data_IF_549890581563
#
_entry.id   IF_549890581563
#
_cell.length_a   1.000
_cell.length_b   1.000
_cell.length_c   1.000
_cell.angle_alpha   90.00
_cell.angle_beta   90.00
_cell.angle_gamma   90.00
#
_symmetry.space_group_name_H-M   'P 1'
#
loop_
_entity.id
_entity.type
_entity.pdbx_description
1 polymer ?
#
# COMPACT_ATOMS: atom_id res chain seq x y z
N UNK A 1 37.46 19.93 16.17
CA UNK A 1 35.87 20.30 15.89
C UNK A 1 35.92 19.18 14.88
N UNK A 2 34.61 18.35 15.37
CA UNK A 2 34.47 16.47 14.46
C UNK A 2 33.35 17.40 13.50
N UNK A 3 33.78 17.41 12.03
CA UNK A 3 32.75 17.30 10.99
C UNK A 3 32.14 15.93 11.05
N UNK A 4 31.46 15.46 12.38
CA UNK A 4 30.59 14.31 11.93
C UNK A 4 29.61 14.14 10.51
N UNK A 5 30.34 13.46 9.39
CA UNK A 5 29.06 13.76 8.16
C UNK A 5 28.04 12.54 9.04
N UNK A 6 27.18 13.21 8.08
CA UNK A 6 25.84 12.25 8.27
C UNK A 6 25.79 11.43 8.08
N UNK A 7 25.43 10.14 8.72
CA UNK A 7 25.28 8.50 8.28
C UNK A 7 24.57 8.57 7.21
N UNK A 8 24.33 7.91 5.83
CA UNK A 8 23.90 7.89 4.90
C UNK A 8 22.59 7.25 5.05
N UNK A 9 21.61 7.83 5.29
CA UNK A 9 20.12 7.70 5.26
C UNK A 9 19.95 6.22 4.18
N UNK A 10 19.95 4.63 5.23
CA UNK A 10 19.69 4.07 4.35
C UNK A 10 18.60 3.75 3.82
N UNK A 11 17.91 4.67 2.49
CA UNK A 11 16.99 4.35 1.90
C UNK A 11 17.26 3.01 0.85
N UNK A 12 17.58 2.27 1.13
CA UNK A 12 17.68 0.65 0.61
C UNK A 12 16.77 0.47 -0.58
N UNK A 13 17.22 0.01 -1.21
CA UNK A 13 16.19 -0.36 -2.77
C UNK A 13 14.85 -1.54 -2.01
N UNK A 14 14.52 -1.50 -0.99
CA UNK A 14 13.64 -2.31 -0.37
C UNK A 14 12.46 -1.40 -0.05
N UNK A 15 12.28 0.03 0.02
CA UNK A 15 10.99 1.12 0.26
C UNK A 15 10.57 0.58 -0.91
N UNK A 16 11.53 0.84 -2.32
CA UNK A 16 10.66 0.97 -3.53
C UNK A 16 9.44 -0.03 -3.95
N UNK A 17 9.31 -1.36 -3.21
CA UNK A 17 8.67 -2.41 -3.33
C UNK A 17 7.27 -2.45 -2.30
N UNK A 18 7.23 -1.78 -1.57
CA UNK A 18 5.61 -1.98 -0.36
C UNK A 18 4.81 -1.70 -1.22
N UNK A 19 4.77 -0.24 -2.18
CA UNK A 19 3.62 0.42 -2.30
C UNK A 19 2.57 -1.14 -3.71
N UNK A 20 3.35 -1.58 -4.65
CA UNK A 20 2.49 -2.36 -5.25
C UNK A 20 2.15 -3.72 -4.23
N UNK A 21 2.39 -4.07 -3.12
CA UNK A 21 1.88 -5.11 -2.32
C UNK A 21 1.30 -4.93 -1.44
N UNK A 22 0.75 -3.24 -1.35
CA UNK A 22 -0.22 -3.06 -0.94
C UNK A 22 -1.22 -3.05 -1.32
N UNK A 23 -1.20 -2.55 -2.51
CA UNK A 23 -2.55 -2.59 -3.76
C UNK A 23 -2.96 -4.12 -3.82
N UNK A 24 -2.02 -5.12 -3.92
CA UNK A 24 -2.53 -6.45 -4.38
C UNK A 24 -3.01 -7.17 -3.43
N UNK A 25 -2.73 -6.77 -2.20
CA UNK A 25 -2.84 -7.24 -0.69
C UNK A 25 -1.94 -8.43 -0.82
N UNK A 26 -0.84 -8.75 -1.37
CA UNK A 26 0.50 -9.44 -1.49
C UNK A 26 1.27 -9.03 -0.24
N UNK A 27 2.00 -9.95 0.02
CA UNK A 27 3.26 -9.19 1.34
C UNK A 27 4.46 -9.43 0.09
N UNK A 28 5.44 -8.51 0.93
CA UNK A 28 6.56 -8.08 0.24
C UNK A 28 7.28 -9.17 0.58
N UNK A 29 8.14 -9.98 -0.81
CA UNK A 29 8.72 -11.70 -1.01
C UNK A 29 9.62 -11.24 -0.10
N UNK A 30 10.70 -10.10 0.07
CA UNK A 30 12.14 -10.01 1.13
C UNK A 30 11.56 -10.22 2.40
N UNK A 31 10.48 -9.58 3.00
CA UNK A 31 9.74 -10.01 4.37
C UNK A 31 9.54 -11.16 4.78
N UNK A 32 8.84 -12.22 3.47
CA UNK A 32 8.14 -13.51 3.21
C UNK A 32 9.78 -14.27 3.53
N UNK A 33 10.32 -14.27 2.89
CA UNK A 33 11.93 -14.89 2.62
C UNK A 33 12.54 -14.71 3.73
N UNK A 34 12.59 -13.51 4.94
CA UNK A 34 12.96 -13.85 6.38
C UNK A 34 12.24 -14.35 7.31
N UNK A 35 11.05 -14.85 7.14
CA UNK A 35 10.27 -15.43 7.68
C UNK A 35 10.70 -17.06 7.93
N UNK A 36 11.09 -17.42 6.49
CA UNK A 36 11.45 -19.06 6.43
C UNK A 36 12.52 -18.84 6.70
N UNK A 37 13.81 -18.10 6.56
CA UNK A 37 15.24 -17.66 6.98
C UNK A 37 15.34 -18.05 8.28
N UNK A 38 13.91 -17.29 9.11
CA UNK A 38 14.25 -17.59 10.69
C UNK A 38 14.07 -19.17 11.17
N UNK A 39 13.31 -19.76 10.06
CA UNK A 39 12.19 -20.66 10.58
C UNK A 39 13.41 -22.05 9.93
N UNK A 40 14.21 -21.84 9.14
CA UNK A 40 15.24 -22.68 8.38
C UNK A 40 16.25 -22.80 10.01
N UNK A 41 17.00 -21.39 10.35
CA UNK A 41 18.13 -20.92 11.42
C UNK A 41 17.51 -21.67 12.46
N UNK A 42 16.69 -21.92 12.97
CA UNK A 42 16.13 -22.15 14.36
C UNK A 42 16.28 -23.95 14.21
N UNK A 43 15.49 -24.40 13.09
CA UNK A 43 15.61 -26.05 13.06
C UNK A 43 17.06 -26.62 12.98
N UNK A 44 17.87 -25.36 12.11
CA UNK A 44 19.48 -25.99 11.78
C UNK A 44 20.28 -25.92 12.93
N UNK A 45 19.97 -24.62 13.88
CA UNK A 45 20.43 -25.10 15.56
C UNK A 45 19.76 -26.05 16.50
N UNK A 46 19.15 -27.09 16.11
CA UNK A 46 18.22 -27.99 16.50
C UNK A 46 19.13 -29.32 15.79
N UNK A 47 19.83 -29.67 16.39
CA UNK A 47 21.41 -30.24 15.96
C UNK A 47 20.84 -31.57 16.83
N UNK A 48 20.09 -31.66 17.82
CA UNK A 48 19.80 -33.04 18.80
C UNK A 48 18.84 -33.93 18.35
N UNK A 49 17.48 -32.77 17.88
CA UNK A 49 16.19 -33.45 17.61
C UNK A 49 15.52 -32.80 16.36
N UNK A 50 14.50 -33.11 15.81
CA UNK A 50 14.10 -32.66 14.42
C UNK A 50 13.06 -31.26 15.97
N UNK A 51 12.14 -30.71 15.00
CA UNK A 51 11.48 -29.37 16.13
C UNK A 51 10.06 -30.18 15.72
N UNK A 52 8.92 -30.14 16.81
CA UNK A 52 8.19 -30.60 16.69
C UNK A 52 6.74 -29.92 15.89
N UNK A 53 6.46 -29.98 15.21
CA UNK A 53 5.30 -29.27 14.17
C UNK A 53 5.00 -28.44 15.02
N UNK A 54 4.65 -28.56 16.18
CA UNK A 54 4.08 -27.21 16.79
C UNK A 54 4.76 -25.86 17.31
N UNK A 55 6.29 -26.44 17.15
CA UNK A 55 7.30 -25.54 17.42
C UNK A 55 7.64 -24.51 15.98
N UNK A 56 7.38 -25.44 14.87
CA UNK A 56 7.56 -24.96 13.72
C UNK A 56 6.66 -23.87 13.17
N UNK A 57 5.11 -24.26 13.42
CA UNK A 57 3.99 -23.18 13.64
C UNK A 57 4.37 -21.78 14.59
N UNK A 58 4.83 -22.32 15.44
CA UNK A 58 5.17 -20.93 16.52
C UNK A 58 5.68 -19.86 15.97
N UNK A 59 7.26 -20.78 15.31
CA UNK A 59 8.11 -19.93 15.10
C UNK A 59 7.59 -19.47 13.62
N UNK A 60 6.90 -19.80 12.98
CA UNK A 60 6.01 -18.65 11.81
C UNK A 60 5.24 -18.07 12.20
N UNK A 61 4.80 -18.02 13.26
CA UNK A 61 3.82 -16.99 13.71
C UNK A 61 4.72 -15.79 14.27
N UNK A 62 5.52 -16.58 14.90
CA UNK A 62 6.31 -14.91 15.27
C UNK A 62 7.42 -14.60 14.21
N UNK A 63 7.71 -14.86 13.24
CA UNK A 63 8.33 -14.55 12.19
C UNK A 63 6.86 -14.06 11.28
N UNK A 64 5.81 -14.34 11.31
CA UNK A 64 4.83 -13.34 10.12
C UNK A 64 4.54 -11.97 11.27
N UNK A 65 4.55 -12.32 12.64
CA UNK A 65 4.34 -11.20 13.20
C UNK A 65 5.05 -9.93 13.32
N UNK A 66 6.92 -10.12 13.02
CA UNK A 66 7.77 -9.26 12.67
C UNK A 66 7.53 -8.69 11.33
N UNK A 67 7.12 -9.40 10.48
CA UNK A 67 7.10 -9.14 8.86
C UNK A 67 5.90 -8.40 9.12
N UNK A 68 4.42 -8.25 9.86
CA UNK A 68 3.56 -7.01 9.68
C UNK A 68 4.48 -5.65 10.24
N UNK A 69 5.07 -6.04 11.61
CA UNK A 69 5.76 -4.98 12.07
C UNK A 69 6.80 -4.22 11.37
N UNK A 70 8.23 -5.07 10.98
CA UNK A 70 8.34 -4.40 9.80
C UNK A 70 7.83 -3.80 8.63
N UNK A 71 7.05 -4.03 8.02
CA UNK A 71 5.90 -3.65 6.25
C UNK A 71 5.78 -2.45 6.98
N UNK A 72 4.88 -2.02 7.98
CA UNK A 72 4.28 -0.99 9.05
C UNK A 72 5.48 0.15 9.08
N UNK A 73 6.99 0.06 9.38
CA UNK A 73 8.07 0.67 9.83
C UNK A 73 8.08 1.63 8.27
N UNK A 74 8.39 0.41 7.04
CA UNK A 74 9.27 0.63 6.01
C UNK A 74 7.75 1.32 4.73
N UNK A 75 6.46 1.24 5.68
CA UNK A 75 5.40 2.70 5.13
C UNK A 75 5.30 3.47 5.94
N UNK A 76 5.76 3.82 6.66
CA UNK A 76 6.19 4.93 7.90
C UNK A 76 7.13 5.35 7.42
N UNK A 77 8.17 5.03 6.97
CA UNK A 77 9.60 6.37 6.47
C UNK A 77 9.32 6.09 4.79
N UNK A 78 8.53 6.17 4.17
CA UNK A 78 7.68 6.30 3.22
C UNK A 78 7.86 7.47 2.59
N UNK A 79 8.72 8.34 2.21
CA UNK A 79 8.94 10.23 2.59
C UNK A 79 7.62 10.76 1.71
N UNK A 80 6.62 10.31 0.86
CA UNK A 80 4.95 10.66 0.20
C UNK A 80 4.58 9.19 0.89
N UNK A 81 3.78 9.98 2.01
CA UNK A 81 3.00 8.56 2.55
C UNK A 81 1.58 9.21 2.06
N UNK A 82 1.23 8.67 0.89
CA UNK A 82 -0.30 8.72 0.31
C UNK A 82 -1.52 8.91 1.89
N UNK A 83 -2.14 9.61 1.95
CA UNK A 83 -3.34 9.35 2.94
C UNK A 83 -3.89 7.92 3.18
N UNK A 84 -3.88 7.13 1.84
CA UNK A 84 -4.24 5.47 1.61
C UNK A 84 -3.15 4.97 2.80
N UNK A 85 -1.96 4.87 2.36
CA UNK A 85 -0.72 4.24 3.33
C UNK A 85 -0.87 4.60 4.74
N UNK A 86 -1.59 5.55 5.59
CA UNK A 86 -1.87 6.25 6.88
C UNK A 86 -3.16 5.61 6.84
N UNK A 87 -4.25 5.09 6.14
CA UNK A 87 -5.85 4.62 6.55
C UNK A 87 -5.19 3.01 6.52
N UNK A 88 -4.50 2.59 5.71
CA UNK A 88 -4.15 1.42 5.79
C UNK A 88 -3.79 0.85 6.55
N UNK A 89 -2.30 1.37 7.47
CA UNK A 89 -1.07 1.07 8.22
C UNK A 89 -1.82 0.33 9.41
N UNK A 90 -3.29 1.05 10.05
CA UNK A 90 -3.46 0.58 11.40
C UNK A 90 -4.28 -0.86 10.76
N UNK A 91 -4.89 -1.02 10.15
CA UNK A 91 -5.75 -2.03 9.57
C UNK A 91 -4.76 -3.69 8.76
N UNK A 92 -3.58 -2.91 8.36
CA UNK A 92 -2.32 -3.62 7.35
C UNK A 92 -2.96 -5.18 7.55
N UNK A 93 -2.72 -5.91 8.39
CA UNK A 93 -3.26 -7.14 8.64
C UNK A 93 -4.99 -7.83 7.81
N UNK A 94 -5.94 -6.79 8.50
CA UNK A 94 -7.23 -7.20 7.99
C UNK A 94 -6.83 -6.67 6.71
N UNK A 95 -6.41 -5.75 5.98
CA UNK A 95 -6.62 -6.35 4.89
C UNK A 95 -5.82 -6.45 3.89
N UNK A 96 -4.66 -7.15 4.18
CA UNK A 96 -3.91 -8.23 3.43
C UNK A 96 -5.34 -9.23 3.71
N UNK A 97 -5.65 -9.74 4.81
CA UNK A 97 -6.53 -10.85 5.11
C UNK A 97 -7.63 -11.02 4.13
N UNK A 98 -7.82 -9.59 3.84
CA UNK A 98 -9.36 -9.53 2.88
C UNK A 98 -8.99 -9.46 1.61
N UNK A 99 -8.15 -8.76 0.85
CA UNK A 99 -7.56 -8.35 0.09
C UNK A 99 -6.64 -9.66 -0.85
N UNK A 100 -6.48 -10.26 -0.39
CA UNK A 100 -5.27 -11.47 -0.77
C UNK A 100 -6.67 -12.70 -1.98
N UNK A 101 -7.79 -12.30 -1.76
CA UNK A 101 -8.82 -12.89 -2.24
C UNK A 101 -9.75 -12.17 -3.02
N UNK A 102 -9.70 -10.85 -3.07
CA UNK A 102 -10.27 -10.07 -4.23
C UNK A 102 -9.52 -9.58 -5.19
N UNK A 103 -9.78 -9.63 -6.53
CA UNK A 103 -9.00 -8.79 -7.19
C UNK A 103 -9.43 -7.16 -7.15
N UNK A 104 -8.02 -6.64 -7.38
CA UNK A 104 -8.72 -5.00 -6.98
C UNK A 104 -9.24 -4.49 -8.54
N UNK A 105 -10.25 -3.85 -7.76
CA UNK A 105 -11.25 -3.40 -9.40
C UNK A 105 -10.40 -2.35 -9.69
N UNK A 106 -10.78 -2.15 -10.94
CA UNK A 106 -9.98 -0.53 -11.67
C UNK A 106 -10.32 0.78 -10.91
N UNK A 107 -11.49 0.64 -10.31
CA UNK A 107 -11.22 2.15 -9.63
C UNK A 107 -10.70 1.94 -8.19
N UNK A 108 -11.02 0.86 -7.40
CA UNK A 108 -9.54 1.03 -6.45
C UNK A 108 -8.19 1.02 -7.10
N UNK A 109 -7.50 0.03 -8.14
CA UNK A 109 -6.15 0.51 -8.72
C UNK A 109 -6.09 1.91 -8.63
N UNK A 110 -7.11 1.97 -9.90
CA UNK A 110 -6.80 4.39 -10.32
C UNK A 110 -7.24 5.17 -9.08
N UNK A 111 -7.81 4.60 -8.05
CA UNK A 111 -7.71 5.52 -6.73
C UNK A 111 -6.54 5.30 -6.04
N UNK A 112 -5.99 4.07 -6.00
CA UNK A 112 -4.72 3.68 -4.81
C UNK A 112 -3.09 4.06 -5.51
N UNK A 113 -3.31 4.25 -7.01
CA UNK A 113 -2.03 4.84 -7.73
C UNK A 113 -2.48 6.07 -8.09
N UNK A 114 -3.51 7.19 -7.72
CA UNK A 114 -4.01 8.21 -8.23
C UNK A 114 -3.75 8.54 -9.35
N UNK A 115 -4.26 7.82 -10.68
CA UNK A 115 -4.18 7.68 -11.96
C UNK A 115 -5.85 7.24 -12.64
N UNK A 116 -5.81 7.47 -13.63
CA UNK A 116 -6.74 7.30 -15.02
C UNK A 116 -8.34 7.30 -14.72
N UNK A 117 -8.52 8.16 -13.76
CA UNK A 117 -10.00 8.06 -13.53
C UNK A 117 -10.48 10.65 -13.10
N UNK A 118 -9.30 10.78 -12.81
CA UNK A 118 -9.19 11.71 -11.87
C UNK A 118 -8.97 12.95 -12.85
N UNK A 119 -10.17 13.82 -13.24
CA UNK A 119 -9.67 15.23 -13.98
C UNK A 119 -8.29 16.04 -14.09
N UNK A 120 -7.85 15.91 -13.10
CA UNK A 120 -6.93 16.27 -12.54
C UNK A 120 -5.48 15.50 -13.53
N UNK A 121 -5.25 14.26 -13.39
CA UNK A 121 -5.11 13.23 -14.34
C UNK A 121 -5.06 13.30 -15.63
N UNK A 122 -6.13 13.40 -16.14
CA UNK A 122 -6.34 13.55 -17.43
C UNK A 122 -6.68 14.35 -18.03
N UNK A 123 -5.99 15.90 -17.76
CA UNK A 123 -6.40 17.26 -17.78
C UNK A 123 -4.54 17.20 -18.26
N UNK A 124 -3.88 17.43 -16.92
CA UNK A 124 -2.45 17.21 -17.23
C UNK A 124 -1.79 16.35 -17.64
N UNK A 125 -1.91 15.00 -17.65
CA UNK A 125 -0.95 13.79 -18.01
C UNK A 125 -2.06 13.19 -19.38
N UNK A 126 -3.01 12.74 -19.51
CA UNK A 126 -3.71 12.16 -20.92
C UNK A 126 -3.90 13.41 -21.92
N UNK A 127 -4.46 14.73 -21.63
CA UNK A 127 -4.66 16.09 -22.08
C UNK A 127 -6.09 15.91 -22.72
N UNK A 128 -6.55 14.93 -22.00
CA UNK A 128 -8.32 15.05 -22.76
C UNK A 128 -9.39 15.76 -21.97
N UNK A 129 -8.99 15.73 -20.54
CA UNK A 129 -10.09 17.24 -20.25
C UNK A 129 -9.62 18.44 -20.46
N UNK A 130 -10.56 19.49 -20.01
CA UNK A 130 -10.47 20.59 -20.28
C UNK A 130 -10.06 21.24 -19.53
N UNK A 131 -10.36 20.92 -17.98
CA UNK A 131 -9.81 21.60 -16.70
C UNK A 131 -9.08 20.47 -15.60
N UNK A 132 -9.35 20.49 -14.55
CA UNK A 132 -8.41 19.41 -13.77
C UNK A 132 -9.60 19.56 -12.27
N UNK A 133 -10.67 20.52 -12.37
CA UNK A 133 -11.39 20.69 -11.38
C UNK A 133 -12.25 19.42 -11.61
N UNK A 134 -13.35 18.90 -10.39
CA UNK A 134 -14.16 17.86 -10.37
C UNK A 134 -15.51 18.10 -10.31
N UNK A 135 -15.81 17.60 -11.70
CA UNK A 135 -16.77 17.53 -12.13
C UNK A 135 -18.26 16.91 -11.18
N UNK A 136 -18.13 16.27 -10.09
CA UNK A 136 -19.32 16.08 -8.87
C UNK A 136 -19.18 17.02 -7.37
N UNK A 137 -18.26 17.72 -7.68
CA UNK A 137 -18.61 19.17 -6.43
C UNK A 137 -18.82 20.18 -7.04
N UNK A 138 -19.80 20.86 -6.19
CA UNK A 138 -19.75 22.31 -6.62
C UNK A 138 -18.99 23.53 -6.06
N UNK A 139 -17.98 22.65 -5.81
CA UNK A 139 -17.10 23.83 -5.16
C UNK A 139 -15.55 24.12 -6.57
N UNK A 140 -15.95 23.00 -7.07
CA UNK A 140 -14.69 23.39 -8.40
C UNK A 140 -13.31 23.34 -7.63
N UNK A 141 -13.25 22.41 -6.62
CA UNK A 141 -11.89 21.81 -6.17
C UNK A 141 -11.04 20.71 -7.30
N UNK A 142 -10.12 20.46 -6.78
CA UNK A 142 -9.07 19.98 -7.84
C UNK A 142 -9.77 18.34 -7.76
N UNK A 143 -9.84 17.82 -8.90
CA UNK A 143 -10.23 16.32 -9.18
C UNK A 143 -9.18 15.52 -8.88
N UNK A 144 -8.39 15.25 -7.15
CA UNK A 144 -7.59 14.14 -7.03
C UNK A 144 -8.36 13.36 -6.43
N UNK A 145 -7.56 11.79 -6.44
CA UNK A 145 -7.66 10.70 -5.73
C UNK A 145 -7.96 11.10 -4.17
N UNK A 146 -7.39 12.08 -3.81
CA UNK A 146 -7.43 12.59 -2.31
C UNK A 146 -9.28 13.15 -2.62
N UNK A 147 -9.49 14.01 -3.59
CA UNK A 147 -10.78 14.77 -3.57
C UNK A 147 -12.00 13.57 -3.43
N UNK A 148 -11.82 12.70 -4.36
CA UNK A 148 -13.03 11.69 -4.10
C UNK A 148 -12.77 11.14 -2.32
N UNK A 149 -11.89 10.83 -2.11
CA UNK A 149 -11.92 10.02 -0.80
C UNK A 149 -12.47 10.91 0.66
N UNK A 150 -12.22 12.04 0.16
CA UNK A 150 -12.60 13.37 1.51
C UNK A 150 -14.25 12.54 1.38
N UNK A 151 -15.04 13.69 2.29
CA UNK A 151 -16.42 14.19 1.78
C UNK A 151 -16.58 14.94 1.15
N UNK A 152 -16.67 14.80 -0.34
CA UNK A 152 -16.81 15.90 -1.30
C UNK A 152 -18.46 15.59 -1.22
N UNK A 153 -18.92 16.73 -1.28
CA UNK A 153 -19.92 17.45 -0.88
C UNK A 153 -21.58 16.89 -1.75
N UNK A 154 -21.04 15.98 -2.17
CA UNK A 154 -22.04 15.16 -3.08
C UNK A 154 -21.96 14.06 -3.47
N UNK A 155 -20.91 13.28 -2.86
CA UNK A 155 -21.24 11.55 -3.03
C UNK A 155 -22.61 10.86 -2.12
N UNK A 156 -23.59 11.54 -1.97
CA UNK A 156 -24.47 11.23 -1.67
C UNK A 156 -25.98 10.95 -2.19
N UNK A 157 -25.14 11.12 -3.79
CA UNK A 157 -26.66 10.84 -4.84
C UNK A 157 -25.67 10.69 -6.13
N UNK A 158 -26.20 9.15 -6.36
CA UNK A 158 -25.98 8.08 -7.31
C UNK A 158 -26.48 8.92 -8.51
N UNK A 159 -25.69 9.26 -9.65
CA UNK A 159 -26.46 9.49 -10.62
C UNK A 159 -25.40 9.56 -12.22
N UNK A 160 -25.56 8.42 -12.65
CA UNK A 160 -26.64 8.41 -13.79
C UNK A 160 -24.98 8.87 -15.20
N UNK A 161 -25.23 8.28 -16.37
CA UNK A 161 -23.95 7.99 -17.39
C UNK A 161 -23.79 9.45 -17.98
N UNK A 162 -23.12 9.93 -17.97
CA UNK A 162 -22.51 10.87 -18.93
C UNK A 162 -22.27 10.40 -20.17
N UNK A 163 -23.61 10.69 -21.18
CA UNK A 163 -23.56 10.20 -22.45
C UNK A 163 -21.91 10.61 -23.46
N UNK A 164 -21.62 9.22 -23.45
CA UNK A 164 -20.56 9.05 -24.74
C UNK A 164 -21.26 9.34 -25.90
N UNK A 165 -20.92 10.84 -25.98
CA UNK A 165 -21.53 11.46 -27.59
C UNK A 165 -20.30 11.74 -28.46
N UNK A 166 -19.68 10.72 -29.32
CA UNK A 166 -19.14 11.15 -30.47
C UNK A 166 -19.16 9.84 -31.20
#
# INVERSE_FOLDING_TARGET
MGDEAPEPRQHGPAACRTRPCLISGSLPWDLEAGVLVEVYRRRALMRQREPLPEEIVRWSKEGRDDLFRRWQERLADASVSSRLIEAVRPVLRQWVGGARHQEPTYFLTQLLTGHGCFSRYLCEVVGIESGPECHHCASGDVDTAEHTRSPCARAGTRNAPHSLAQ
#
